data_IF_497102396551
#
_entry.id   IF_497102396551
#
_cell.length_a   1.000
_cell.length_b   1.000
_cell.length_c   1.000
_cell.angle_alpha   90.00
_cell.angle_beta   90.00
_cell.angle_gamma   90.00
#
_symmetry.space_group_name_H-M   'P 1'
#
loop_
_entity.id
_entity.type
_entity.pdbx_description
1 polymer ?
#
# COMPACT_ATOMS: atom_id res chain seq x y z
N UNK A 1 -63.62 10.34 -12.05
CA UNK A 1 -62.43 10.96 -12.14
C UNK A 1 -62.29 11.34 -10.59
N UNK A 2 -60.77 10.40 -10.24
CA UNK A 2 -60.76 9.91 -8.78
C UNK A 2 -59.16 10.07 -8.29
N UNK A 3 -58.87 11.00 -8.55
CA UNK A 3 -57.40 11.74 -7.51
C UNK A 3 -57.02 11.39 -6.75
N UNK A 4 -57.25 10.24 -6.16
CA UNK A 4 -56.55 9.56 -4.68
C UNK A 4 -55.69 9.84 -4.71
N UNK A 5 -54.53 10.84 -4.23
CA UNK A 5 -53.35 11.14 -3.54
C UNK A 5 -53.53 12.14 -2.76
N UNK A 6 -53.69 11.81 -1.57
CA UNK A 6 -53.74 12.20 -0.62
C UNK A 6 -52.23 11.95 -0.06
N UNK A 7 -51.07 13.23 -0.19
CA UNK A 7 -49.83 12.63 0.23
C UNK A 7 -49.71 13.35 1.69
N UNK A 8 -50.15 12.44 2.36
CA UNK A 8 -49.37 12.55 3.88
C UNK A 8 -48.30 11.74 4.09
N UNK A 9 -47.49 12.26 3.00
CA UNK A 9 -45.83 12.12 3.33
C UNK A 9 -45.59 12.68 4.73
N UNK A 10 -46.08 11.47 5.90
CA UNK A 10 -45.56 12.00 6.84
C UNK A 10 -43.62 11.97 7.15
N UNK A 11 -42.99 13.22 6.67
CA UNK A 11 -41.70 13.94 6.96
C UNK A 11 -41.17 13.28 8.29
N UNK A 12 -41.96 13.25 9.48
CA UNK A 12 -41.19 12.78 10.73
C UNK A 12 -40.33 11.64 10.71
N UNK A 13 -40.05 10.43 9.78
CA UNK A 13 -38.96 9.41 9.47
C UNK A 13 -38.60 10.19 8.67
N UNK A 14 -37.09 11.04 9.24
CA UNK A 14 -35.98 11.10 8.92
C UNK A 14 -35.30 10.29 9.51
N UNK A 15 -34.69 9.52 9.09
CA UNK A 15 -33.89 8.53 10.24
C UNK A 15 -33.07 9.53 10.73
N UNK A 16 -33.09 9.90 11.70
CA UNK A 16 -32.07 10.48 12.96
C UNK A 16 -31.03 9.75 13.20
N UNK A 17 -30.14 9.64 12.46
CA UNK A 17 -28.80 9.15 13.23
C UNK A 17 -27.88 8.29 11.97
N UNK A 18 -27.53 9.57 11.30
CA UNK A 18 -26.38 8.70 10.63
C UNK A 18 -25.37 8.88 11.85
N UNK A 19 -24.92 8.05 12.88
CA UNK A 19 -23.91 8.45 13.96
C UNK A 19 -22.44 8.29 13.26
N UNK A 20 -22.26 9.33 12.69
CA UNK A 20 -20.81 9.39 12.54
C UNK A 20 -20.09 8.94 13.19
N UNK A 21 -19.85 7.94 14.15
CA UNK A 21 -18.79 7.28 14.74
C UNK A 21 -17.13 7.51 14.12
N UNK A 22 -16.80 8.35 14.81
CA UNK A 22 -15.52 9.12 14.46
C UNK A 22 -14.33 7.60 14.96
N UNK A 23 -14.39 6.55 14.07
CA UNK A 23 -13.10 5.58 13.74
C UNK A 23 -11.63 6.29 14.54
N UNK A 24 -11.81 5.45 15.83
CA UNK A 24 -10.70 5.28 16.35
C UNK A 24 -9.49 4.71 16.01
N UNK A 25 -8.54 4.92 15.28
CA UNK A 25 -7.38 3.82 14.32
C UNK A 25 -6.50 3.51 15.50
N UNK A 26 -5.97 2.80 16.09
CA UNK A 26 -4.81 1.77 16.36
C UNK A 26 -3.94 2.29 15.61
N UNK A 27 -2.05 2.30 16.10
CA UNK A 27 -1.09 2.89 15.71
C UNK A 27 -0.79 1.82 14.87
N UNK A 28 -1.02 0.81 14.31
CA UNK A 28 -0.90 -0.28 13.32
C UNK A 28 -1.94 0.09 12.56
N UNK A 29 -2.91 0.53 12.62
CA UNK A 29 -4.36 0.39 11.64
C UNK A 29 -3.77 1.97 10.72
N UNK A 30 -2.98 2.91 11.92
CA UNK A 30 -2.79 4.43 11.16
C UNK A 30 -1.37 3.99 10.24
N UNK A 31 -0.82 3.06 10.85
CA UNK A 31 0.64 2.90 9.96
C UNK A 31 0.59 2.28 8.58
N UNK A 32 -0.54 0.87 8.21
CA UNK A 32 -1.22 0.69 7.28
C UNK A 32 -2.00 1.55 6.66
N UNK A 33 -2.89 2.24 7.17
CA UNK A 33 -3.41 3.53 6.11
C UNK A 33 -2.31 4.63 5.42
N UNK A 34 -1.30 5.37 6.34
CA UNK A 34 -0.16 5.88 6.19
C UNK A 34 0.26 5.26 4.91
N UNK A 35 0.63 3.97 4.69
CA UNK A 35 1.63 3.11 4.16
C UNK A 35 1.05 2.97 2.50
N UNK A 36 -0.64 2.26 2.78
CA UNK A 36 -0.93 2.82 1.50
C UNK A 36 -1.25 3.83 0.76
N UNK A 37 -1.31 5.28 1.92
CA UNK A 37 -1.80 6.75 1.11
C UNK A 37 -0.57 6.77 0.17
N UNK A 38 1.05 6.30 0.53
CA UNK A 38 2.25 6.54 -0.02
C UNK A 38 1.87 6.01 -1.37
N UNK A 39 1.46 4.87 -2.01
CA UNK A 39 1.14 4.43 -3.16
C UNK A 39 0.26 4.44 -3.52
N UNK A 40 -0.87 5.10 -3.13
CA UNK A 40 -2.05 5.91 -4.15
C UNK A 40 -3.66 5.86 -2.68
N UNK A 41 -3.99 7.36 -3.04
CA UNK A 41 -4.94 8.23 -2.01
C UNK A 41 -6.13 7.12 -2.01
N UNK A 42 -6.17 6.73 -3.37
CA UNK A 42 -7.82 5.65 -3.21
C UNK A 42 -7.33 4.37 -2.77
N UNK A 43 -6.11 3.77 -2.67
CA UNK A 43 -5.91 2.60 -2.24
C UNK A 43 -5.94 2.76 -0.27
N UNK A 44 -5.91 3.64 0.10
CA UNK A 44 -5.84 4.07 1.31
C UNK A 44 -7.23 4.32 2.19
N UNK A 45 -8.03 5.01 0.47
CA UNK A 45 -9.16 5.30 0.85
C UNK A 45 -10.24 4.05 1.23
N UNK A 46 -10.02 2.98 0.51
CA UNK A 46 -10.58 1.42 0.43
C UNK A 46 -10.34 0.72 1.91
N UNK A 47 -9.09 1.06 2.47
CA UNK A 47 -8.61 0.20 3.73
C UNK A 47 -9.56 1.36 4.49
N UNK A 48 -9.58 2.40 4.82
CA UNK A 48 -10.55 3.20 5.92
C UNK A 48 -11.66 2.88 5.77
N UNK A 49 -12.59 2.48 4.72
CA UNK A 49 -14.15 2.69 4.68
C UNK A 49 -14.43 0.96 4.90
N UNK A 50 -13.24 -0.22 4.44
CA UNK A 50 -12.95 -1.51 5.11
C UNK A 50 -13.16 -1.34 6.68
N UNK A 51 -12.54 -0.71 7.46
CA UNK A 51 -12.71 -0.38 8.47
C UNK A 51 -14.11 0.30 9.16
N UNK A 52 -14.55 1.33 8.33
CA UNK A 52 -15.90 1.85 8.65
C UNK A 52 -17.05 0.38 8.56
N UNK A 53 -17.06 -0.49 7.70
CA UNK A 53 -18.10 -1.47 7.29
C UNK A 53 -17.54 -2.73 8.26
N UNK A 54 -16.40 -2.98 8.85
CA UNK A 54 -16.20 -3.57 9.74
C UNK A 54 -16.50 -3.25 10.89
N UNK A 55 -16.81 -2.01 11.23
CA UNK A 55 -17.54 -2.45 12.38
C UNK A 55 -19.39 -1.78 12.30
N UNK A 56 -19.05 -1.74 11.13
CA UNK A 56 -20.81 -1.28 10.47
C UNK A 56 -22.13 -2.98 11.19
N UNK A 57 -22.29 -3.09 12.42
CA UNK A 57 -23.23 -4.44 12.53
C UNK A 57 -24.21 -4.56 11.71
N UNK A 58 -25.18 -3.35 10.94
CA UNK A 58 -26.55 -3.70 10.21
C UNK A 58 -26.21 -3.79 8.42
N UNK A 59 -24.84 -3.61 8.32
CA UNK A 59 -24.78 -4.06 7.27
C UNK A 59 -24.34 -5.54 6.32
N UNK A 60 -25.48 -6.27 6.06
CA UNK A 60 -25.68 -7.51 5.66
C UNK A 60 -24.80 -8.04 4.56
N UNK A 61 -24.32 -7.31 3.80
CA UNK A 61 -23.20 -7.92 2.98
C UNK A 61 -22.04 -7.08 2.73
N UNK A 62 -21.81 -7.04 4.46
CA UNK A 62 -20.18 -6.28 4.72
C UNK A 62 -19.46 -7.61 4.09
N UNK A 63 -19.63 -8.90 4.31
CA UNK A 63 -18.66 -10.06 3.80
C UNK A 63 -17.91 -9.50 1.95
N UNK A 64 -19.59 -9.36 1.32
CA UNK A 64 -19.05 -9.40 -0.06
C UNK A 64 -18.42 -7.86 -0.73
N UNK A 65 -18.41 -7.13 0.59
CA UNK A 65 -17.94 -5.15 0.53
C UNK A 65 -16.55 -5.60 0.76
N UNK A 66 -16.23 -5.68 1.90
CA UNK A 66 -15.16 -6.39 2.61
C UNK A 66 -14.37 -6.99 1.30
N UNK A 67 -14.79 -8.11 1.05
CA UNK A 67 -14.08 -9.12 -0.48
C UNK A 67 -13.70 -7.94 -1.68
N UNK A 68 -14.73 -6.88 -2.11
CA UNK A 68 -14.65 -6.30 -3.36
C UNK A 68 -13.05 -5.24 -2.60
N UNK A 69 -13.53 -4.50 -1.66
CA UNK A 69 -11.89 -3.38 -1.20
C UNK A 69 -11.11 -3.86 -1.13
N UNK A 70 -10.74 -5.36 -1.13
CA UNK A 70 -9.52 -6.35 -0.57
C UNK A 70 -8.69 -6.64 -2.23
N UNK A 71 -9.88 -7.06 -2.93
CA UNK A 71 -9.14 -6.99 -4.00
C UNK A 71 -8.69 -5.78 -5.15
N UNK A 72 -9.52 -4.41 -4.53
CA UNK A 72 -8.52 -3.71 -4.74
C UNK A 72 -7.77 -3.25 -4.65
N UNK A 73 -7.29 -2.97 -3.26
CA UNK A 73 -6.22 -2.91 -2.46
C UNK A 73 -5.11 -3.98 -3.05
N UNK A 74 -5.34 -5.13 -3.08
CA UNK A 74 -4.36 -6.03 -3.88
C UNK A 74 -4.05 -5.85 -5.04
N UNK A 75 -5.11 -5.82 -6.20
CA UNK A 75 -4.65 -4.95 -7.66
C UNK A 75 -3.90 -4.07 -7.65
N UNK A 76 -3.85 -3.07 -6.85
CA UNK A 76 -3.44 -1.92 -6.54
C UNK A 76 -1.78 -2.13 -6.10
N UNK A 77 -1.40 -3.06 -5.24
CA UNK A 77 -0.09 -3.57 -4.69
C UNK A 77 0.58 -4.31 -5.43
N UNK A 78 -0.60 -4.55 -6.74
CA UNK A 78 0.48 -5.66 -7.24
C UNK A 78 1.32 -5.19 -8.80
N UNK A 79 0.34 -3.56 -9.19
CA UNK A 79 0.97 -2.77 -10.22
C UNK A 79 2.56 -2.29 -9.43
N UNK A 80 2.30 -2.40 -8.11
CA UNK A 80 3.97 -1.36 -7.79
C UNK A 80 4.88 -2.99 -7.87
N UNK A 81 4.56 -3.98 -7.82
CA UNK A 81 5.79 -5.00 -8.26
C UNK A 81 6.43 -5.32 -9.06
N UNK A 82 7.50 -5.38 -9.37
CA UNK A 82 8.03 -5.45 -10.47
C UNK A 82 7.83 -6.74 -11.38
N UNK A 83 7.80 -6.56 -12.71
CA UNK A 83 7.28 -7.86 -13.41
C UNK A 83 8.78 -8.63 -13.35
N UNK A 84 8.21 -10.34 -14.17
CA UNK A 84 9.92 -11.12 -14.28
C UNK A 84 10.82 -10.25 -15.00
N UNK A 85 9.90 -9.10 -16.01
CA UNK A 85 10.78 -8.67 -17.13
C UNK A 85 12.05 -7.42 -16.06
N UNK A 86 11.30 -6.80 -15.25
CA UNK A 86 11.53 -5.71 -14.71
C UNK A 86 13.32 -6.45 -13.86
N UNK A 87 12.56 -7.48 -13.26
CA UNK A 87 13.44 -8.26 -12.18
C UNK A 87 15.19 -8.87 -13.12
N UNK A 88 14.86 -9.15 -14.18
CA UNK A 88 15.62 -9.46 -15.12
C UNK A 88 16.66 -8.74 -15.58
N UNK A 89 16.16 -7.41 -15.68
CA UNK A 89 16.98 -6.32 -16.22
C UNK A 89 17.77 -5.49 -15.07
N UNK A 90 16.83 -5.69 -13.81
CA UNK A 90 17.44 -4.90 -12.62
C UNK A 90 18.76 -6.08 -11.84
N UNK A 91 18.26 -7.45 -12.51
CA UNK A 91 19.67 -8.15 -12.20
C UNK A 91 20.68 -8.19 -13.16
N UNK A 92 20.47 -8.08 -14.78
CA UNK A 92 21.62 -7.72 -15.64
C UNK A 92 22.36 -6.33 -15.14
N UNK A 93 21.97 -5.67 -14.91
CA UNK A 93 22.33 -4.43 -14.31
C UNK A 93 23.06 -4.16 -12.83
N UNK A 94 22.46 -5.06 -12.10
CA UNK A 94 23.54 -5.63 -11.12
C UNK A 94 24.56 -6.76 -11.48
N UNK A 95 24.22 -7.30 -12.11
CA UNK A 95 25.54 -8.61 -12.79
C UNK A 95 26.53 -7.64 -13.37
N UNK A 96 26.34 -7.17 -13.97
CA UNK A 96 27.84 -5.65 -14.52
C UNK A 96 28.65 -4.65 -13.60
N UNK A 97 27.76 -4.51 -12.15
CA UNK A 97 28.28 -4.15 -11.09
C UNK A 97 28.99 -4.87 -9.65
N UNK A 98 28.79 -6.49 -10.01
CA UNK A 98 29.76 -7.42 -9.43
C UNK A 98 28.98 -7.72 -7.96
N UNK A 99 27.89 -7.35 -7.66
CA UNK A 99 27.03 -7.92 -6.59
C UNK A 99 26.36 -9.61 -6.39
N UNK A 100 27.28 -10.21 -5.66
CA UNK A 100 26.72 -11.66 -5.65
C UNK A 100 25.19 -12.21 -5.26
N UNK A 101 24.96 -13.21 -6.02
CA UNK A 101 23.99 -13.60 -5.39
C UNK A 101 22.15 -13.40 -5.64
N UNK A 102 21.23 -13.85 -5.98
CA UNK A 102 19.24 -13.87 -5.50
C UNK A 102 18.75 -12.87 -4.06
N UNK A 103 19.83 -13.67 -3.19
CA UNK A 103 19.40 -13.52 -1.82
C UNK A 103 19.75 -12.29 -1.27
N UNK A 104 20.53 -11.69 -1.79
CA UNK A 104 21.01 -10.44 -1.15
C UNK A 104 20.13 -9.21 -1.67
N UNK A 105 19.60 -9.43 -2.87
CA UNK A 105 18.77 -8.15 -3.03
C UNK A 105 17.45 -8.05 -2.67
N UNK A 106 17.04 -9.37 -1.99
CA UNK A 106 15.85 -8.96 -1.35
C UNK A 106 16.03 -8.56 0.16
N UNK A 107 17.07 -8.56 0.43
CA UNK A 107 17.97 -7.77 2.00
C UNK A 107 17.53 -6.42 1.36
N UNK A 108 18.14 -5.47 0.29
CA UNK A 108 18.42 -4.73 -0.33
C UNK A 108 16.85 -3.48 -0.53
N UNK A 109 15.63 -5.06 -0.87
CA UNK A 109 14.15 -4.23 -0.94
C UNK A 109 13.60 -4.47 0.08
N UNK A 110 14.09 -4.80 0.93
CA UNK A 110 12.90 -5.29 2.55
C UNK A 110 13.74 -3.99 3.23
N UNK A 111 14.80 -3.07 2.98
CA UNK A 111 15.57 -1.71 3.69
C UNK A 111 14.74 -1.28 4.31
N UNK A 112 14.26 -0.29 4.68
CA UNK A 112 12.86 0.96 4.50
C UNK A 112 12.94 2.31 4.06
N UNK A 113 14.35 2.19 3.39
CA UNK A 113 15.36 3.51 3.14
C UNK A 113 15.77 3.80 2.00
N UNK A 114 15.37 3.06 1.16
CA UNK A 114 16.15 3.21 0.05
C UNK A 114 15.22 4.45 -0.96
N UNK A 115 15.57 5.32 -0.65
CA UNK A 115 15.03 7.06 -1.22
C UNK A 115 15.89 7.06 -2.65
N UNK A 116 15.17 7.13 -3.76
CA UNK A 116 15.80 7.04 -4.73
C UNK A 116 15.67 9.05 -5.02
N UNK A 117 16.77 9.11 -4.35
CA UNK A 117 17.28 10.56 -4.33
C UNK A 117 18.92 10.64 -3.93
N UNK A 118 19.77 10.55 -4.94
CA UNK A 118 20.83 11.82 -4.98
C UNK A 118 21.82 10.79 -6.03
N UNK A 119 22.16 11.64 -7.48
CA UNK A 119 23.57 11.11 -7.69
C UNK A 119 24.53 12.10 -7.50
N UNK A 120 25.10 10.83 -6.63
CA UNK A 120 26.70 11.29 -6.21
C UNK A 120 27.59 10.28 -5.94
N UNK A 121 28.64 10.36 -6.73
CA UNK A 121 29.71 9.27 -7.29
C UNK A 121 30.74 9.29 -5.82
N UNK A 122 30.68 7.68 -5.43
CA UNK A 122 31.69 7.81 -4.43
C UNK A 122 32.46 7.06 -5.21
N UNK A 123 33.60 7.31 -5.31
CA UNK A 123 35.18 7.25 -5.51
C UNK A 123 35.71 6.11 -4.47
N UNK A 124 34.97 4.70 -4.44
CA UNK A 124 35.70 3.79 -3.62
C UNK A 124 37.09 3.57 -3.87
N UNK A 125 38.01 4.21 -3.08
CA UNK A 125 39.78 3.84 -2.63
C UNK A 125 39.92 2.38 -2.23
N UNK A 126 40.16 1.48 -2.79
CA UNK A 126 40.63 0.35 -2.34
C UNK A 126 42.24 0.30 -2.49
N UNK A 127 41.84 0.76 -1.19
CA UNK A 127 43.68 0.20 -0.95
C UNK A 127 44.20 -1.29 -1.11
N UNK A 128 44.69 -1.56 -1.71
CA UNK A 128 45.72 -3.17 -1.77
C UNK A 128 46.58 -3.02 -0.84
N UNK A 129 47.51 -3.53 -0.33
CA UNK A 129 48.55 -3.81 0.28
C UNK A 129 49.18 -4.77 -0.51
N UNK A 130 50.68 -3.51 -0.89
CA UNK A 130 51.77 -3.81 -1.59
C UNK A 130 52.64 -5.29 -0.15
N UNK A 131 52.57 -6.80 -0.96
CA UNK A 131 53.52 -7.44 -0.37
C UNK A 131 54.80 -7.65 -0.99
N UNK A 132 55.84 -7.22 -0.98
CA UNK A 132 57.14 -7.45 -0.86
C UNK A 132 58.36 -6.87 -0.38
N UNK A 133 58.45 -8.54 -0.01
CA UNK A 133 59.49 -8.49 1.04
C UNK A 133 60.42 -9.82 1.03
N UNK A 134 61.22 -10.07 -0.42
CA UNK A 134 62.45 -10.99 -0.63
C UNK A 134 63.48 -10.11 -0.52
N UNK A 135 64.05 -10.67 0.72
CA UNK A 135 66.08 -10.66 0.54
C UNK A 135 66.34 -11.49 1.86
#
# INVERSE_FOLDING_TARGET
>A
MNDGFSEDRDLSRIPSEVTTRVLKLDVRQHDIHRNLGSIGAEIAAFYLDGLKILHDGNLQTAASLLGHLAKEIDSGLKDLLPTKKDTKKIFKLLDGKGFAQPKQIALILAAPNFSTSSRSTLSLRVGFPEDVGFR
#
